data_IF_341005812520
#
_entry.id   IF_341005812520
#
_cell.length_a   1.000
_cell.length_b   1.000
_cell.length_c   1.000
_cell.angle_alpha   90.00
_cell.angle_beta   90.00
_cell.angle_gamma   90.00
#
_symmetry.space_group_name_H-M   'P 1'
#
loop_
_entity.id
_entity.type
_entity.pdbx_description
1 polymer ?
#
# COMPACT_ATOMS: atom_id res chain seq x y z
N UNK A 1 5.08 -6.70 13.09
CA UNK A 1 3.74 -6.63 12.55
C UNK A 1 3.79 -8.00 12.25
N UNK A 2 1.99 -8.43 12.59
CA UNK A 2 1.78 -9.67 12.47
C UNK A 2 0.82 -9.92 11.42
N UNK A 3 0.12 -11.14 10.89
CA UNK A 3 -1.50 -10.89 10.23
C UNK A 3 -2.12 -12.11 11.52
N UNK A 4 -3.53 -12.11 10.96
CA UNK A 4 -4.36 -12.75 12.04
C UNK A 4 -5.34 -13.86 11.05
N UNK A 5 -5.63 -15.10 11.24
CA UNK A 5 -5.87 -15.83 11.19
C UNK A 5 -7.32 -16.13 10.32
N UNK A 6 -8.22 -15.12 10.91
CA UNK A 6 -9.55 -15.00 10.07
C UNK A 6 -10.37 -13.62 10.20
N UNK A 7 -12.01 -13.85 10.20
CA UNK A 7 -12.63 -12.80 10.20
C UNK A 7 -12.96 -11.61 11.48
N UNK A 8 -12.66 -12.63 12.42
CA UNK A 8 -12.91 -12.21 14.14
C UNK A 8 -11.46 -12.73 14.61
N UNK A 9 -11.51 -11.83 16.22
CA UNK A 9 -10.16 -11.88 17.08
C UNK A 9 -10.55 -13.00 17.91
N UNK A 10 -10.57 -14.03 17.67
CA UNK A 10 -10.49 -15.31 18.70
C UNK A 10 -9.62 -15.00 19.97
N UNK A 11 -9.68 -15.52 21.40
CA UNK A 11 -9.41 -15.35 22.71
C UNK A 11 -7.71 -15.74 22.91
N UNK A 12 -7.35 -16.96 21.92
CA UNK A 12 -5.92 -17.25 21.75
C UNK A 12 -4.83 -16.21 21.18
N UNK A 13 -5.75 -15.74 20.32
CA UNK A 13 -5.11 -14.48 18.95
C UNK A 13 -4.68 -13.38 19.97
N UNK A 14 -6.06 -12.99 21.27
CA UNK A 14 -5.96 -11.56 21.32
C UNK A 14 -5.36 -12.00 22.74
N UNK A 15 -5.02 -13.17 23.36
CA UNK A 15 -4.09 -13.16 24.39
C UNK A 15 -2.64 -13.40 23.76
N UNK A 16 -2.03 -13.36 22.44
CA UNK A 16 -0.94 -13.78 21.87
C UNK A 16 -0.48 -12.26 21.43
N UNK A 17 -1.11 -11.47 20.82
CA UNK A 17 -1.26 -10.02 20.83
C UNK A 17 -1.17 -9.08 22.08
N UNK A 18 -1.68 -9.48 23.11
CA UNK A 18 -1.24 -8.85 24.77
C UNK A 18 0.05 -9.46 25.10
N UNK A 19 0.49 -10.66 25.07
CA UNK A 19 1.57 -11.08 25.34
C UNK A 19 2.93 -11.14 24.94
N UNK A 20 2.70 -10.32 23.72
CA UNK A 20 3.58 -9.78 22.69
C UNK A 20 4.13 -9.02 22.71
N UNK A 21 2.98 -8.11 23.39
CA UNK A 21 3.08 -6.23 23.19
C UNK A 21 2.77 -5.73 21.88
N UNK A 22 1.90 -6.76 21.00
CA UNK A 22 1.82 -6.50 19.38
C UNK A 22 1.02 -5.18 19.44
N UNK A 23 1.38 -4.66 18.44
CA UNK A 23 1.05 -3.17 17.77
C UNK A 23 0.57 -2.89 16.29
N UNK A 24 1.20 -3.87 15.52
CA UNK A 24 0.86 -3.51 14.22
C UNK A 24 0.09 -4.85 13.43
N UNK A 25 -0.78 -4.74 12.72
CA UNK A 25 -1.37 -5.87 12.75
C UNK A 25 -1.84 -5.75 10.80
N UNK A 26 -1.43 -6.73 9.88
CA UNK A 26 -1.63 -7.03 8.32
C UNK A 26 -2.53 -7.92 8.07
N UNK A 27 -4.02 -6.83 7.40
CA UNK A 27 -5.45 -7.41 6.95
C UNK A 27 -5.13 -8.21 5.67
N UNK A 28 -5.50 -9.56 5.35
CA UNK A 28 -5.37 -9.77 4.00
C UNK A 28 -7.03 -10.20 3.90
N UNK A 29 -7.10 -10.58 2.44
CA UNK A 29 -8.41 -11.34 1.81
C UNK A 29 -9.46 -11.87 3.37
N UNK A 30 -8.51 -12.88 3.88
CA UNK A 30 -9.18 -14.30 4.78
C UNK A 30 -10.01 -13.48 6.11
N UNK A 31 -9.52 -12.26 6.44
CA UNK A 31 -9.85 -11.35 7.11
C UNK A 31 -11.02 -10.08 6.98
N UNK A 32 -11.37 -9.96 5.59
CA UNK A 32 -12.01 -9.23 5.14
C UNK A 32 -13.65 -9.66 4.51
N UNK A 33 -14.62 -9.97 5.67
CA UNK A 33 -15.88 -10.38 5.44
C UNK A 33 -16.48 -9.23 5.27
N UNK A 34 -18.10 -9.11 5.73
CA UNK A 34 -18.75 -8.16 5.56
C UNK A 34 -17.64 -6.86 6.18
N UNK A 35 -18.66 -5.59 5.17
CA UNK A 35 -18.19 -4.32 6.28
C UNK A 35 -18.22 -4.50 8.01
N UNK A 36 -19.63 -5.01 8.51
CA UNK A 36 -19.81 -4.97 9.76
C UNK A 36 -18.90 -6.10 10.72
N UNK A 37 -18.31 -6.95 9.80
CA UNK A 37 -17.23 -7.79 10.41
C UNK A 37 -16.04 -7.29 10.78
N UNK A 38 -15.63 -6.40 9.35
CA UNK A 38 -14.10 -6.02 9.51
C UNK A 38 -14.59 -4.59 10.09
N UNK A 39 -15.23 -4.01 10.49
CA UNK A 39 -15.28 -2.90 11.44
C UNK A 39 -15.43 -3.23 13.30
N UNK A 40 -15.90 -4.41 13.29
CA UNK A 40 -15.59 -5.10 14.80
C UNK A 40 -14.29 -5.95 14.94
N UNK A 41 -13.99 -6.53 14.05
CA UNK A 41 -12.61 -6.59 14.15
C UNK A 41 -11.34 -5.87 13.97
N UNK A 42 -11.17 -4.89 13.69
CA UNK A 42 -10.67 -3.82 14.24
C UNK A 42 -11.05 -2.80 14.98
N UNK A 43 -12.14 -2.84 15.82
CA UNK A 43 -12.74 -2.33 16.84
C UNK A 43 -11.52 -3.13 18.26
N UNK A 44 -12.17 -4.64 18.06
CA UNK A 44 -11.43 -5.89 18.50
C UNK A 44 -9.96 -5.61 18.63
N UNK A 45 -9.24 -5.61 17.85
CA UNK A 45 -7.65 -5.65 17.48
C UNK A 45 -7.27 -4.08 17.99
N UNK A 46 -7.80 -3.03 17.78
CA UNK A 46 -7.73 -1.60 18.91
C UNK A 46 -7.99 -1.68 20.33
N UNK A 47 -8.76 -2.40 20.67
CA UNK A 47 -9.20 -2.96 22.22
C UNK A 47 -7.83 -3.28 22.61
N UNK A 48 -7.58 -4.61 22.23
CA UNK A 48 -6.49 -4.96 22.77
C UNK A 48 -4.91 -5.31 22.08
N UNK A 49 -4.69 -4.75 21.05
CA UNK A 49 -3.51 -3.64 20.75
C UNK A 49 -3.16 -2.03 21.07
N UNK A 50 -4.16 -1.75 21.55
CA UNK A 50 -4.38 -0.41 22.07
C UNK A 50 -4.62 0.92 21.17
N UNK A 51 -4.49 2.24 21.45
CA UNK A 51 -5.62 3.15 20.67
C UNK A 51 -4.84 3.77 19.63
N UNK A 52 -3.24 3.61 19.98
CA UNK A 52 -2.36 3.88 18.72
C UNK A 52 -1.68 2.67 17.76
N UNK A 53 -2.31 1.44 17.69
CA UNK A 53 -1.93 0.50 16.91
C UNK A 53 -2.01 0.69 15.63
N UNK A 54 -1.51 0.20 14.56
CA UNK A 54 -1.44 0.17 13.19
C UNK A 54 -2.29 -0.93 12.90
N UNK A 55 -3.24 -0.91 11.61
CA UNK A 55 -3.67 -1.86 10.88
C UNK A 55 -3.57 -1.61 9.76
N UNK A 56 -2.90 -2.01 8.94
CA UNK A 56 -2.47 -2.43 7.65
C UNK A 56 -3.28 -3.07 6.37
N UNK A 57 -3.17 -2.37 5.66
CA UNK A 57 -3.83 -3.59 4.01
C UNK A 57 -3.35 -3.04 2.83
N UNK A 58 -3.19 -4.19 1.88
CA UNK A 58 -2.72 -4.07 1.07
C UNK A 58 -4.08 -3.30 -0.60
N UNK A 59 -4.33 -1.77 -0.19
CA UNK A 59 -5.64 -0.99 -1.57
C UNK A 59 -4.96 -0.31 -2.26
N UNK A 60 -3.92 -0.82 -2.95
CA UNK A 60 -3.50 0.23 -4.15
C UNK A 60 -4.43 0.68 -5.51
N UNK A 61 -5.30 -0.34 -5.68
CA UNK A 61 -5.93 -0.05 -7.34
C UNK A 61 -5.75 -1.24 -8.35
N UNK A 62 -6.62 -0.94 -8.96
CA UNK A 62 -6.69 -2.19 -10.30
C UNK A 62 -5.88 -3.68 -9.52
N UNK A 63 -5.31 -4.90 -10.20
CA UNK A 63 -5.25 -5.85 -9.80
C UNK A 63 -4.77 -6.27 -8.04
N UNK A 64 -4.34 -5.20 -7.32
CA UNK A 64 -4.14 -4.99 -6.07
C UNK A 64 -5.46 -4.33 -4.95
N UNK A 65 -6.22 -5.10 -4.80
CA UNK A 65 -7.32 -4.64 -3.60
C UNK A 65 -7.78 -5.48 -3.08
N UNK A 66 -7.69 -5.45 -1.86
CA UNK A 66 -8.34 -6.51 -0.83
C UNK A 66 -9.91 -6.64 -0.46
N UNK A 67 -10.46 -5.22 0.01
CA UNK A 67 -11.73 -4.68 0.09
C UNK A 67 -12.54 -4.50 -0.77
N UNK A 68 -12.85 -5.81 -1.80
CA UNK A 68 -13.49 -5.39 -3.08
C UNK A 68 -14.85 -4.69 -2.92
N UNK A 69 -15.33 -4.70 -1.72
CA UNK A 69 -16.50 -4.04 -1.46
C UNK A 69 -17.05 -2.71 -1.54
N UNK A 70 -15.39 -1.91 -0.97
CA UNK A 70 -15.49 -0.64 -1.51
C UNK A 70 -15.42 -0.25 -2.46
N UNK A 71 -15.63 1.10 -2.96
CA UNK A 71 -15.33 1.55 -4.50
C UNK A 71 -13.76 1.32 -4.47
N UNK A 72 -12.92 0.38 -5.90
CA UNK A 72 -11.99 0.32 -6.11
C UNK A 72 -11.60 1.49 -7.04
N UNK A 73 -10.03 1.84 -6.62
CA UNK A 73 -9.54 2.95 -7.38
C UNK A 73 -8.86 2.13 -8.54
N UNK A 74 -8.81 2.46 -9.92
CA UNK A 74 -7.99 2.57 -11.59
C UNK A 74 -6.75 2.09 -10.71
N UNK A 75 -6.16 1.10 -11.29
CA UNK A 75 -4.41 0.57 -11.62
C UNK A 75 -3.40 2.06 -11.30
N UNK A 76 -2.66 1.94 -11.15
CA UNK A 76 -2.00 3.69 -11.07
C UNK A 76 -1.24 3.95 -12.36
N UNK A 77 -1.06 3.04 -12.92
CA UNK A 77 -0.96 3.23 -14.68
C UNK A 77 -1.90 4.05 -15.03
N UNK A 78 -3.16 3.66 -14.85
CA UNK A 78 -4.35 4.20 -15.40
C UNK A 78 -4.65 5.42 -14.95
N UNK A 79 -3.62 6.18 -14.28
CA UNK A 79 -4.01 7.59 -13.20
C UNK A 79 -2.80 8.21 -13.83
N UNK A 80 -1.51 7.33 -14.07
CA UNK A 80 0.00 7.50 -14.74
C UNK A 80 -0.51 8.02 -16.00
N UNK A 81 -1.37 7.58 -16.77
CA UNK A 81 -1.56 8.07 -18.26
C UNK A 81 -2.66 9.07 -18.63
N UNK A 82 -3.64 9.25 -17.43
CA UNK A 82 -4.22 10.63 -17.24
C UNK A 82 -3.55 11.74 -16.88
N UNK A 83 -2.54 11.59 -16.20
CA UNK A 83 -1.58 12.44 -15.83
C UNK A 83 -1.79 13.45 -15.23
N UNK A 84 -2.96 13.63 -14.22
CA UNK A 84 -3.62 14.86 -13.08
C UNK A 84 -3.43 14.83 -11.97
N UNK A 85 -2.24 15.36 -11.00
CA UNK A 85 -2.88 15.44 -9.98
C UNK A 85 -3.17 15.61 -8.96
N UNK A 86 -4.24 16.91 -9.23
CA UNK A 86 -6.05 16.83 -8.63
C UNK A 86 -7.02 15.38 -8.54
N UNK A 87 -6.84 14.90 -9.97
CA UNK A 87 -7.09 13.25 -9.69
C UNK A 87 -6.83 12.79 -8.99
N UNK A 88 -5.37 12.34 -9.00
CA UNK A 88 -4.86 11.65 -8.41
C UNK A 88 -4.47 11.87 -6.81
N UNK A 89 -4.65 13.16 -5.84
CA UNK A 89 -5.05 13.10 -4.82
C UNK A 89 -6.89 12.88 -4.21
N UNK A 90 -7.35 13.41 -5.42
CA UNK A 90 -9.03 12.85 -4.92
C UNK A 90 -9.04 11.48 -4.68
N UNK A 91 -8.33 10.48 -5.55
CA UNK A 91 -8.18 9.33 -5.67
C UNK A 91 -7.58 8.95 -4.09
N UNK A 92 -6.72 9.02 -4.28
CA UNK A 92 -5.89 8.64 -2.95
C UNK A 92 -6.91 9.12 -0.80
N UNK A 93 -7.30 10.31 -1.01
CA UNK A 93 -8.56 10.71 -0.27
C UNK A 93 -9.43 9.26 -0.49
N UNK A 94 -10.42 9.20 -1.72
CA UNK A 94 -11.57 8.50 -1.66
C UNK A 94 -11.32 6.87 -1.32
N UNK A 95 -9.92 6.29 -1.57
CA UNK A 95 -9.31 4.75 -1.08
C UNK A 95 -9.21 5.04 0.85
N UNK A 96 -8.22 6.25 1.28
CA UNK A 96 -8.17 6.48 2.44
C UNK A 96 -9.42 6.65 3.41
N UNK A 97 -10.66 7.09 2.76
CA UNK A 97 -11.87 7.11 3.45
C UNK A 97 -12.29 5.73 3.45
N UNK A 98 -12.65 5.04 2.41
CA UNK A 98 -13.52 3.99 2.98
C UNK A 98 -12.24 2.86 3.75
N UNK A 99 -10.81 2.89 3.63
CA UNK A 99 -10.30 2.22 4.58
C UNK A 99 -10.74 2.72 6.01
N UNK A 100 -10.56 4.05 6.09
CA UNK A 100 -10.80 4.48 7.57
C UNK A 100 -12.01 4.46 7.95
N UNK A 101 -12.89 4.47 7.07
CA UNK A 101 -14.35 3.70 7.74
C UNK A 101 -14.53 2.62 8.01
N UNK A 102 -13.63 1.63 7.88
CA UNK A 102 -13.48 -0.10 8.19
C UNK A 102 -12.43 -0.07 9.44
N UNK A 103 -11.98 0.79 9.72
CA UNK A 103 -11.07 1.13 11.19
C UNK A 103 -9.48 1.14 11.03
N UNK A 104 -9.31 0.56 9.80
CA UNK A 104 -7.94 0.30 8.76
C UNK A 104 -7.07 1.74 8.86
N UNK A 105 -6.34 2.14 9.52
CA UNK A 105 -5.65 3.25 9.58
C UNK A 105 -3.70 3.30 8.65
N UNK A 106 -3.29 2.33 8.14
CA UNK A 106 -2.50 2.04 6.92
C UNK A 106 -2.61 1.52 6.05
N UNK A 107 -2.25 1.91 5.56
CA UNK A 107 -2.27 1.60 3.65
C UNK A 107 -1.01 1.75 3.43
N UNK A 108 -0.78 0.13 2.24
CA UNK A 108 0.64 0.14 2.05
C UNK A 108 0.36 0.38 0.36
N UNK A 109 0.30 1.53 0.24
CA UNK A 109 0.18 2.22 -1.27
C UNK A 109 0.72 3.98 -1.03
N UNK A 110 1.01 4.74 -2.06
CA UNK A 110 1.33 3.93 -3.10
C UNK A 110 2.30 3.32 -3.45
N UNK A 111 2.82 2.80 -4.85
CA UNK A 111 3.83 1.97 -5.48
C UNK A 111 4.63 3.27 -6.31
N UNK A 112 6.20 3.26 -5.83
CA UNK A 112 7.05 3.92 -6.54
C UNK A 112 8.00 3.59 -7.31
N UNK A 113 7.92 2.39 -7.51
CA UNK A 113 8.87 1.76 -8.70
C UNK A 113 8.10 2.22 -10.26
N UNK A 114 9.34 2.52 -11.31
CA UNK A 114 9.44 2.98 -12.29
C UNK A 114 9.08 2.08 -13.26
N UNK A 115 8.28 1.45 -13.88
CA UNK A 115 8.06 0.64 -15.12
C UNK A 115 8.86 0.93 -16.25
N UNK A 116 9.97 0.69 -16.13
CA UNK A 116 11.14 0.54 -17.54
C UNK A 116 11.52 -0.54 -17.51
N UNK A 117 10.56 -1.51 -17.52
CA UNK A 117 11.37 -2.92 -17.94
C UNK A 117 9.88 -3.71 -18.39
N UNK A 118 9.45 -3.67 -19.58
CA UNK A 118 8.01 -4.44 -20.51
C UNK A 118 8.20 -5.91 -20.07
N UNK A 119 9.16 -6.08 -19.47
CA UNK A 119 9.34 -7.90 -18.97
C UNK A 119 9.39 -8.03 -17.78
N UNK A 120 9.08 -6.81 -16.73
CA UNK A 120 8.54 -6.92 -15.31
C UNK A 120 7.09 -7.87 -15.19
N UNK A 121 7.04 -8.64 -14.67
CA UNK A 121 5.97 -9.24 -14.01
C UNK A 121 5.30 -9.05 -13.22
N UNK A 122 5.83 -8.48 -11.98
CA UNK A 122 5.09 -8.47 -10.94
C UNK A 122 4.91 -6.78 -10.82
N UNK A 123 4.93 -5.70 -10.97
CA UNK A 123 5.19 -4.05 -11.08
C UNK A 123 4.05 -3.62 -11.90
N UNK A 124 4.32 -3.86 -13.60
CA UNK A 124 3.26 -3.78 -14.47
C UNK A 124 2.33 -2.13 -14.09
N UNK A 125 0.79 -3.04 -14.06
CA UNK A 125 -0.06 -1.52 -14.14
C UNK A 125 0.07 -1.35 -12.51
N UNK A 126 0.73 -1.35 -11.95
CA UNK A 126 0.70 -1.25 -10.36
C UNK A 126 1.57 0.03 -10.51
N UNK A 127 2.44 0.64 -11.15
CA UNK A 127 3.54 1.69 -11.17
C UNK A 127 2.34 3.19 -11.72
N UNK A 128 3.14 4.14 -11.57
CA UNK A 128 2.60 5.57 -12.28
C UNK A 128 3.23 5.13 -14.13
N UNK A 129 4.11 4.73 -13.72
CA UNK A 129 4.48 5.06 -15.67
C UNK A 129 6.28 4.45 -15.52
N UNK A 130 6.86 5.21 -16.50
CA UNK A 130 8.54 4.72 -16.55
C UNK A 130 9.34 6.30 -16.91
N UNK A 131 8.59 7.40 -16.42
CA UNK A 131 9.06 8.47 -15.81
C UNK A 131 9.42 8.61 -14.64
N UNK A 132 10.14 9.07 -13.63
CA UNK A 132 10.64 8.81 -12.31
C UNK A 132 10.07 10.32 -11.88
N UNK A 133 9.71 11.28 -12.69
CA UNK A 133 9.91 12.34 -11.93
C UNK A 133 7.94 12.83 -12.25
N UNK A 134 7.63 12.10 -13.43
CA UNK A 134 5.87 11.73 -13.07
C UNK A 134 5.28 10.59 -11.82
N UNK A 135 6.07 9.96 -11.68
CA UNK A 135 5.68 9.00 -10.50
C UNK A 135 6.07 9.47 -9.54
N UNK A 136 6.85 10.22 -9.36
CA UNK A 136 6.89 10.93 -7.82
C UNK A 136 6.30 12.18 -7.76
N UNK A 137 5.55 12.48 -8.73
CA UNK A 137 4.47 13.89 -8.45
C UNK A 137 3.26 13.19 -8.29
N UNK A 138 2.77 12.02 -9.10
CA UNK A 138 1.29 11.42 -8.99
C UNK A 138 1.42 10.68 -7.71
N UNK A 139 2.13 10.08 -7.58
CA UNK A 139 1.94 9.22 -6.25
C UNK A 139 2.23 10.36 -5.10
N UNK A 140 3.06 11.22 -5.00
CA UNK A 140 3.07 12.49 -4.06
C UNK A 140 1.56 12.83 -3.70
N UNK A 141 0.82 13.41 -4.72
CA UNK A 141 -0.36 13.88 -4.84
C UNK A 141 -1.10 12.86 -4.51
N UNK A 142 -0.91 11.30 -4.67
CA UNK A 142 -1.71 10.54 -4.23
C UNK A 142 -1.53 10.52 -2.40
N UNK A 143 -0.44 10.35 -2.00
CA UNK A 143 -0.20 10.22 -0.94
C UNK A 143 -1.10 11.24 0.15
N UNK A 144 -0.50 12.35 -0.37
CA UNK A 144 -1.32 13.84 0.17
C UNK A 144 -3.06 13.68 0.70
N UNK A 145 -3.32 13.11 -0.77
CA UNK A 145 -5.39 12.48 -0.08
C UNK A 145 -5.50 11.56 0.60
N UNK A 146 -4.46 10.62 0.97
CA UNK A 146 -4.76 9.45 1.86
C UNK A 146 -4.49 10.15 3.39
N UNK A 147 -3.05 10.86 3.18
CA UNK A 147 -2.71 11.28 4.66
C UNK A 147 -3.74 12.48 5.01
N UNK A 148 -4.75 13.17 4.48
CA UNK A 148 -5.26 13.96 4.93
C UNK A 148 -6.70 13.34 4.98
N UNK A 149 -7.00 12.45 4.41
CA UNK A 149 -8.33 10.97 5.59
C UNK A 149 -7.54 10.52 7.02
N UNK A 150 -6.43 10.58 7.14
CA UNK A 150 -5.54 10.27 8.40
C UNK A 150 -5.66 8.47 8.43
N UNK A 151 -4.83 8.20 6.99
CA UNK A 151 -4.85 6.73 6.62
C UNK A 151 -2.88 7.02 6.32
N UNK A 152 -2.18 6.60 7.36
CA UNK A 152 -0.77 6.57 6.67
C UNK A 152 -0.39 5.48 5.22
N UNK A 153 0.20 6.11 4.40
CA UNK A 153 1.10 5.63 3.58
C UNK A 153 2.39 4.78 3.77
N UNK A 154 2.17 3.72 2.70
CA UNK A 154 3.90 3.09 2.95
C UNK A 154 4.51 2.59 1.50
N UNK A 155 5.53 3.79 1.19
CA UNK A 155 5.94 3.67 -0.36
C UNK A 155 7.02 2.60 -0.75
N UNK A 156 6.58 1.82 -1.83
CA UNK A 156 7.17 0.76 -1.92
C UNK A 156 7.69 0.58 -3.46
N UNK A 157 8.83 -0.44 -3.68
CA UNK A 157 9.06 -1.02 -3.00
C UNK A 157 10.91 -0.77 -3.06
N UNK A 158 11.20 -0.23 -2.31
CA UNK A 158 12.39 0.32 -2.07
C UNK A 158 13.33 -0.73 -2.07
N UNK A 159 14.86 -0.19 -3.34
CA UNK A 159 14.86 0.87 -3.57
C UNK A 159 14.33 0.96 -5.14
N UNK A 160 13.80 -0.04 -5.53
CA UNK A 160 13.01 0.16 -6.51
C UNK A 160 13.03 -1.42 -7.29
N UNK A 161 11.57 -1.64 -7.40
CA UNK A 161 10.84 -3.05 -8.21
C UNK A 161 10.98 -2.77 -9.31
N UNK A 162 10.61 -2.38 -10.21
CA UNK A 162 10.19 -1.80 -11.51
C UNK A 162 11.14 -2.34 -12.87
N UNK A 163 12.67 -2.65 -12.45
CA UNK A 163 13.16 -3.35 -13.40
C UNK A 163 13.84 -4.81 -13.15
N UNK A 164 12.38 -5.65 -12.77
CA UNK A 164 13.12 -6.80 -12.53
C UNK A 164 12.70 -7.69 -13.25
N UNK A 165 13.18 -8.91 -14.05
CA UNK A 165 12.62 -10.01 -14.55
C UNK A 165 12.01 -11.17 -14.21
N UNK A 166 11.75 -11.00 -12.47
CA UNK A 166 11.78 -12.51 -11.86
C UNK A 166 10.77 -12.03 -10.74
N UNK A 167 10.07 -12.70 -11.04
CA UNK A 167 8.69 -12.79 -9.59
C UNK A 167 9.39 -12.91 -8.13
N UNK A 168 9.03 -11.96 -7.28
CA UNK A 168 9.59 -11.86 -6.29
C UNK A 168 9.18 -12.82 -5.38
N UNK A 169 7.87 -13.44 -5.48
CA UNK A 169 6.82 -14.84 -4.90
C UNK A 169 7.68 -15.82 -5.01
N UNK A 170 8.33 -16.02 -6.20
CA UNK A 170 9.32 -17.46 -6.59
C UNK A 170 10.93 -17.47 -7.01
N UNK A 171 11.37 -15.94 -6.64
CA UNK A 171 12.99 -16.20 -6.53
C UNK A 171 13.58 -15.09 -5.82
N UNK A 172 14.76 -14.41 -5.73
CA UNK A 172 15.35 -13.58 -5.18
C UNK A 172 15.56 -12.45 -6.71
N UNK A 173 15.12 -11.23 -6.81
CA UNK A 173 15.08 -10.53 -7.93
C UNK A 173 16.41 -10.02 -7.83
N UNK A 174 16.86 -9.41 -9.02
CA UNK A 174 18.62 -9.14 -9.01
C UNK A 174 18.56 -7.50 -10.32
N UNK A 175 18.70 -6.56 -9.48
CA UNK A 175 19.02 -5.33 -10.40
C UNK A 175 20.28 -5.36 -10.59
N UNK A 176 20.41 -5.48 -12.30
CA UNK A 176 22.32 -5.15 -12.11
C UNK A 176 22.42 -3.49 -12.46
N UNK A 177 22.51 -2.53 -12.08
CA UNK A 177 22.79 -0.99 -12.09
C UNK A 177 23.64 -0.58 -11.20
N UNK A 178 24.60 0.08 -11.55
CA UNK A 178 25.28 1.25 -11.11
C UNK A 178 24.62 1.71 -9.76
N UNK A 179 25.03 2.32 -8.45
CA UNK A 179 24.51 3.23 -7.70
C UNK A 179 24.20 4.73 -8.30
N UNK A 180 24.46 5.27 -9.45
CA UNK A 180 24.51 6.31 -9.88
C UNK A 180 22.83 5.95 -10.83
N UNK A 181 23.30 4.80 -11.19
CA UNK A 181 22.04 4.62 -12.69
C UNK A 181 20.68 4.14 -11.47
N UNK A 182 20.89 3.78 -10.34
CA UNK A 182 19.80 3.72 -9.23
C UNK A 182 18.91 5.13 -9.07
N UNK A 183 20.18 5.96 -8.57
CA UNK A 183 20.06 7.21 -8.27
C UNK A 183 19.26 8.23 -8.94
N UNK A 184 19.33 7.94 -10.77
CA UNK A 184 18.90 8.67 -11.64
C UNK A 184 17.57 8.21 -11.95
N UNK A 185 17.32 6.93 -11.60
CA UNK A 185 16.26 6.24 -12.13
C UNK A 185 15.49 5.64 -10.68
N UNK A 186 15.64 4.60 -10.01
CA UNK A 186 14.58 4.00 -9.18
C UNK A 186 14.65 4.60 -8.03
N UNK A 187 15.41 5.09 -7.57
CA UNK A 187 15.57 6.04 -6.37
C UNK A 187 15.11 7.44 -6.00
N UNK A 188 14.47 7.92 -7.69
CA UNK A 188 14.42 9.28 -7.66
C UNK A 188 12.71 9.57 -7.09
N UNK A 189 12.06 8.62 -6.98
CA UNK A 189 10.55 9.34 -6.43
C UNK A 189 10.96 8.58 -5.26
N UNK A 190 11.55 7.92 -4.75
CA UNK A 190 11.95 8.05 -2.93
C UNK A 190 12.63 8.90 -2.41
N UNK A 191 13.16 9.14 -2.93
CA UNK A 191 14.04 10.55 -2.36
C UNK A 191 13.49 11.85 -2.50
N UNK A 192 12.76 11.89 -3.70
CA UNK A 192 11.40 12.97 -3.51
C UNK A 192 10.35 13.29 -2.75
N UNK A 193 10.27 11.82 -2.02
CA UNK A 193 9.29 12.30 -1.11
C UNK A 193 9.44 11.01 -0.12
N UNK A 194 11.22 11.18 0.29
CA UNK A 194 11.47 11.22 1.98
C UNK A 194 11.23 12.41 2.67
N UNK A 195 10.87 13.11 2.13
CA UNK A 195 10.44 14.65 3.27
C UNK A 195 8.93 15.08 3.47
N UNK A 196 8.21 13.93 2.77
CA UNK A 196 6.19 14.57 2.30
C UNK A 196 5.59 14.21 3.39
#
# INVERSE_FOLDING_TARGET
>A
MVDIPGTSLDAATAEFLRRHRVRAVCLFRRNLGTEDEVRRLTADLREVMGPSCLIGIDQEGGSVVRATFLPQAPAAMALGAVDDEALCEQVGAAVARGLRSLGINWNFAPVLDVNNNPGNPVIAERSFGEDPDAVARLAGAWMRGSLREGVACCVKHFPGHGDTNVDSHHALPTVDKSIAELEALELRPFRALAHA
#
